data_IF_996712872240
#
_entry.id   IF_996712872240
#
_cell.length_a   1.000
_cell.length_b   1.000
_cell.length_c   1.000
_cell.angle_alpha   90.00
_cell.angle_beta   90.00
_cell.angle_gamma   90.00
#
_symmetry.space_group_name_H-M   'P 1'
#
loop_
_entity.id
_entity.type
_entity.pdbx_description
1 polymer ?
#
# COMPACT_ATOMS: atom_id res chain seq x y z
N UNK A 1 13.32 -2.61 42.27
CA UNK A 1 13.72 -1.64 40.74
C UNK A 1 12.37 -1.04 40.59
N UNK A 2 12.51 0.21 39.80
CA UNK A 2 10.78 1.11 39.39
C UNK A 2 10.60 -0.27 38.33
N UNK A 3 8.83 -0.59 37.89
CA UNK A 3 9.14 -1.56 36.64
C UNK A 3 9.35 -0.48 35.81
N UNK A 4 10.17 -0.78 34.20
CA UNK A 4 10.35 -0.51 33.11
C UNK A 4 8.74 -0.44 32.75
N UNK A 5 8.75 0.96 32.02
CA UNK A 5 7.31 1.20 31.39
C UNK A 5 7.20 0.19 30.18
N UNK A 6 6.49 -0.34 29.89
CA UNK A 6 6.23 -1.73 28.86
C UNK A 6 5.34 -0.74 27.58
N UNK A 7 5.82 -0.53 26.47
CA UNK A 7 5.10 0.23 25.29
C UNK A 7 4.42 -1.43 24.09
N UNK A 8 3.13 -1.25 23.64
CA UNK A 8 3.25 -2.05 22.54
C UNK A 8 3.22 -1.27 21.91
N UNK A 9 4.04 -1.51 20.37
CA UNK A 9 3.97 -1.01 19.34
C UNK A 9 2.70 -2.34 18.27
N UNK A 10 1.80 -1.35 18.60
CA UNK A 10 0.62 -2.05 17.26
C UNK A 10 0.78 -2.37 16.04
N UNK A 11 1.44 -1.17 15.19
CA UNK A 11 1.57 -1.18 14.14
C UNK A 11 0.37 -0.43 13.81
N UNK A 12 -0.56 -1.61 13.31
CA UNK A 12 -1.70 -1.08 12.63
C UNK A 12 -2.99 -1.73 13.64
N UNK A 13 -3.70 -1.40 13.27
CA UNK A 13 -5.42 -2.26 14.04
C UNK A 13 -5.47 -3.66 12.48
N UNK A 14 -5.01 -4.39 13.68
CA UNK A 14 -5.33 -6.18 12.66
C UNK A 14 -7.34 -6.07 12.64
N UNK A 15 -7.94 -6.07 13.78
CA UNK A 15 -9.11 -5.95 13.56
C UNK A 15 -10.14 -5.28 13.26
N UNK A 16 -9.79 -4.21 12.28
CA UNK A 16 -9.65 -3.10 11.50
C UNK A 16 -9.31 -3.76 10.08
N UNK A 17 -8.50 -4.27 9.81
CA UNK A 17 -7.95 -4.77 8.62
C UNK A 17 -8.74 -6.12 8.05
N UNK A 18 -9.33 -7.03 9.56
CA UNK A 18 -10.10 -7.69 9.33
C UNK A 18 -11.69 -7.46 8.97
N UNK A 19 -12.01 -6.43 9.40
CA UNK A 19 -13.24 -5.76 9.02
C UNK A 19 -13.28 -5.55 7.61
N UNK A 20 -12.57 -4.45 7.39
CA UNK A 20 -12.21 -4.32 5.79
C UNK A 20 -12.21 -5.39 4.77
N UNK A 21 -10.89 -6.47 5.14
CA UNK A 21 -11.07 -7.62 4.02
C UNK A 21 -12.52 -8.21 4.42
N UNK A 22 -12.99 -8.62 5.29
CA UNK A 22 -14.28 -9.59 5.23
C UNK A 22 -15.58 -8.58 4.21
N UNK A 23 -15.44 -7.39 4.09
CA UNK A 23 -16.50 -6.56 3.61
C UNK A 23 -16.39 -6.79 2.12
N UNK A 24 -14.62 -6.91 2.04
CA UNK A 24 -14.37 -6.51 0.40
C UNK A 24 -14.08 -8.23 -0.33
N UNK A 25 -13.46 -8.85 0.61
CA UNK A 25 -12.97 -10.13 -0.01
C UNK A 25 -13.72 -10.84 -1.10
N UNK A 26 -13.51 -11.46 -2.09
CA UNK A 26 -14.20 -12.38 -2.97
C UNK A 26 -14.06 -13.52 -2.98
N UNK A 27 -13.02 -14.01 -1.87
CA UNK A 27 -13.16 -15.72 -1.75
C UNK A 27 -14.37 -15.80 -0.44
N UNK A 28 -14.91 -16.39 -0.48
CA UNK A 28 -15.94 -16.97 0.51
C UNK A 28 -15.17 -17.98 1.92
N UNK A 29 -14.35 -18.77 1.40
CA UNK A 29 -13.57 -19.11 2.51
C UNK A 29 -12.88 -17.75 3.08
N UNK A 30 -12.15 -17.18 2.77
CA UNK A 30 -11.55 -15.88 3.18
C UNK A 30 -12.31 -15.16 3.95
N UNK A 31 -13.70 -14.70 3.80
CA UNK A 31 -14.55 -14.00 4.46
C UNK A 31 -15.18 -14.99 5.32
N UNK A 32 -15.27 -16.63 5.87
CA UNK A 32 -15.61 -17.49 6.72
C UNK A 32 -14.31 -16.74 7.69
N UNK A 33 -13.18 -17.18 7.22
CA UNK A 33 -12.43 -17.53 8.51
C UNK A 33 -11.86 -15.94 8.83
N UNK A 34 -12.44 -14.89 8.40
CA UNK A 34 -12.11 -13.15 8.55
C UNK A 34 -13.46 -13.28 9.65
N UNK A 35 -14.61 -13.55 9.28
CA UNK A 35 -15.44 -12.84 10.27
C UNK A 35 -15.79 -14.23 11.96
N UNK A 36 -14.79 -15.14 11.45
CA UNK A 36 -14.49 -16.36 12.89
C UNK A 36 -13.45 -15.84 13.70
N UNK A 37 -12.24 -15.34 12.79
CA UNK A 37 -11.44 -14.27 13.63
C UNK A 37 -11.46 -13.17 14.50
N UNK A 38 -12.57 -12.37 13.33
CA UNK A 38 -12.41 -10.64 13.96
C UNK A 38 -13.18 -10.54 15.33
N UNK A 39 -14.29 -11.22 16.00
CA UNK A 39 -14.23 -11.11 17.37
C UNK A 39 -13.59 -11.29 18.43
N UNK A 40 -12.30 -12.62 18.25
CA UNK A 40 -11.32 -12.83 19.20
C UNK A 40 -10.28 -12.11 18.94
N UNK A 41 -10.17 -11.29 17.59
CA UNK A 41 -8.81 -10.07 17.57
C UNK A 41 -9.48 -8.74 18.29
N UNK A 42 -10.99 -8.89 18.17
CA UNK A 42 -11.18 -7.48 18.38
C UNK A 42 -11.08 -7.15 20.09
N UNK A 43 -11.56 -8.69 20.57
CA UNK A 43 -11.24 -8.89 22.24
C UNK A 43 -9.89 -8.78 23.15
N UNK A 44 -8.85 -9.31 22.12
CA UNK A 44 -8.00 -9.29 22.39
C UNK A 44 -7.06 -8.14 22.04
N UNK A 45 -6.95 -7.24 21.17
CA UNK A 45 -6.50 -5.96 20.84
C UNK A 45 -7.35 -4.69 21.96
N UNK A 46 -8.67 -5.01 22.10
CA UNK A 46 -8.96 -4.29 23.43
C UNK A 46 -8.78 -4.11 24.57
N UNK A 47 -8.37 -6.00 25.03
CA UNK A 47 -7.59 -5.79 26.03
C UNK A 47 -6.20 -5.73 26.46
N UNK A 48 -5.43 -5.98 25.01
CA UNK A 48 -4.19 -5.15 24.88
C UNK A 48 -3.88 -3.56 25.10
N UNK A 49 -4.81 -3.00 24.72
CA UNK A 49 -4.95 -1.03 25.16
C UNK A 49 -5.10 -1.01 26.20
N UNK A 50 -5.21 -1.55 26.71
CA UNK A 50 -5.60 -1.57 28.54
C UNK A 50 -4.81 -1.76 29.39
N UNK A 51 -3.53 -2.92 28.86
CA UNK A 51 -2.36 -3.76 29.76
C UNK A 51 -1.14 -2.92 29.36
N UNK A 52 -0.67 -1.91 28.69
CA UNK A 52 0.27 -1.40 28.35
C UNK A 52 0.76 0.29 29.18
N UNK A 53 1.42 0.43 29.28
CA UNK A 53 2.27 2.12 29.81
C UNK A 53 1.53 2.54 28.40
N UNK A 54 1.78 2.42 27.40
CA UNK A 54 1.68 3.04 26.46
C UNK A 54 1.51 2.30 25.24
N UNK A 55 0.54 2.70 24.00
CA UNK A 55 0.41 2.33 22.53
C UNK A 55 0.62 3.26 22.03
N UNK A 56 1.76 2.54 20.23
CA UNK A 56 1.97 2.83 19.16
C UNK A 56 1.27 2.74 18.14
N UNK A 57 1.03 4.10 17.04
CA UNK A 57 0.16 3.31 15.70
C UNK A 57 0.86 3.96 15.02
N UNK A 58 0.38 3.44 13.43
CA UNK A 58 1.06 4.19 12.33
C UNK A 58 0.06 5.05 11.88
N UNK A 59 -1.23 4.91 12.23
CA UNK A 59 -2.28 6.58 11.77
C UNK A 59 -3.38 6.86 13.03
N UNK A 60 -4.22 7.66 12.27
CA UNK A 60 -5.37 8.42 13.83
C UNK A 60 -6.45 7.46 13.15
N UNK A 61 -6.45 6.83 11.99
CA UNK A 61 -7.65 5.77 11.56
C UNK A 61 -7.32 4.08 12.48
N UNK A 62 -6.52 3.83 13.08
CA UNK A 62 -5.97 2.83 13.70
C UNK A 62 -5.93 2.89 15.13
N UNK A 63 -5.75 4.29 15.32
CA UNK A 63 -5.81 4.81 16.78
C UNK A 63 -7.52 4.70 17.27
N UNK A 64 -8.33 5.72 16.37
CA UNK A 64 -9.95 5.37 16.47
C UNK A 64 -10.23 4.26 16.45
N UNK A 65 -9.99 3.09 15.50
CA UNK A 65 -10.52 1.70 15.37
C UNK A 65 -10.19 0.70 16.75
N UNK A 66 -8.80 1.11 17.27
CA UNK A 66 -8.15 0.61 18.53
C UNK A 66 -9.30 1.46 19.90
N UNK A 67 -9.72 2.28 19.65
CA UNK A 67 -10.31 2.88 21.14
C UNK A 67 -11.64 2.59 20.76
N UNK A 68 -12.06 2.38 19.83
CA UNK A 68 -13.52 1.61 20.22
C UNK A 68 -13.99 0.10 20.67
N UNK A 69 -12.88 -0.65 20.39
CA UNK A 69 -12.80 -1.92 21.16
C UNK A 69 -12.48 -1.56 22.83
N UNK A 70 -12.22 -0.72 23.52
CA UNK A 70 -12.26 -0.32 24.53
C UNK A 70 -13.31 -1.24 26.23
N UNK A 71 -12.99 -2.11 25.97
CA UNK A 71 -13.93 -2.32 27.12
C UNK A 71 -14.80 -1.36 27.92
N UNK A 72 -15.97 -1.47 28.33
CA UNK A 72 -16.40 -0.45 29.02
C UNK A 72 -16.52 -0.42 30.16
N UNK A 73 -15.62 -0.96 31.37
CA UNK A 73 -15.11 -1.08 32.72
C UNK A 73 -13.77 -1.33 32.82
N UNK A 74 -13.04 -0.54 31.84
CA UNK A 74 -11.69 -0.44 31.43
C UNK A 74 -11.26 0.74 30.96
N UNK A 75 -9.98 1.79 31.04
CA UNK A 75 -9.34 2.33 30.64
C UNK A 75 -8.53 2.45 29.65
N UNK A 76 -8.24 2.71 28.47
CA UNK A 76 -7.28 2.38 27.18
C UNK A 76 -6.13 3.24 27.97
N UNK A 77 -4.88 2.74 27.52
CA UNK A 77 -3.51 3.04 27.65
C UNK A 77 -3.91 4.71 26.70
N UNK A 78 -2.66 5.69 27.09
CA UNK A 78 -2.55 6.49 26.12
C UNK A 78 -2.12 5.90 24.71
N UNK A 79 -2.81 6.63 23.93
CA UNK A 79 -2.00 5.54 22.36
C UNK A 79 -1.83 7.38 21.65
N UNK A 80 -0.61 7.05 21.23
CA UNK A 80 0.53 7.50 19.96
C UNK A 80 0.04 7.54 18.78
N UNK A 81 0.23 8.24 17.85
CA UNK A 81 -0.32 8.07 16.42
C UNK A 81 1.83 8.08 16.31
N UNK A 82 2.44 7.24 15.19
CA UNK A 82 3.62 7.47 15.34
C UNK A 82 3.70 7.11 13.75
N UNK A 83 3.59 8.03 12.42
CA UNK A 83 3.60 7.18 11.21
C UNK A 83 4.59 6.62 10.75
N UNK A 84 5.11 5.87 10.21
CA UNK A 84 6.09 5.25 9.16
C UNK A 84 6.60 6.27 8.60
N UNK A 85 8.00 6.25 8.58
CA UNK A 85 8.75 7.27 7.52
C UNK A 85 9.44 6.41 6.56
N UNK A 86 10.33 6.72 5.82
CA UNK A 86 11.40 6.18 4.71
C UNK A 86 12.63 6.88 5.09
N UNK A 87 13.75 6.11 4.53
CA UNK A 87 15.07 6.48 4.74
C UNK A 87 14.92 7.43 3.03
N UNK A 88 15.80 8.39 3.71
CA UNK A 88 15.62 9.67 2.72
C UNK A 88 17.01 9.54 1.76
N UNK A 89 17.99 8.95 2.63
CA UNK A 89 19.53 9.02 2.25
C UNK A 89 19.46 7.65 1.16
N UNK A 90 18.87 6.69 1.58
CA UNK A 90 18.91 5.64 1.02
C UNK A 90 18.00 5.46 -0.17
N UNK A 91 16.67 6.31 0.35
CA UNK A 91 15.66 6.38 -0.89
C UNK A 91 15.51 7.58 -1.91
N UNK A 92 16.81 8.15 -2.12
CA UNK A 92 16.99 9.35 -3.27
C UNK A 92 16.71 9.39 -4.29
N UNK A 93 16.06 10.61 -5.22
CA UNK A 93 16.16 10.31 -6.36
C UNK A 93 18.11 10.10 -7.40
N UNK A 94 18.09 9.71 -8.36
CA UNK A 94 19.10 9.44 -9.23
C UNK A 94 18.61 10.10 -10.50
N UNK A 95 19.64 10.83 -10.55
CA UNK A 95 20.02 12.04 -11.96
C UNK A 95 20.52 10.86 -13.33
N UNK A 96 20.97 9.89 -12.77
CA UNK A 96 22.02 9.45 -13.90
C UNK A 96 21.18 8.59 -14.65
N UNK A 97 19.98 7.98 -13.78
CA UNK A 97 18.93 7.08 -14.42
C UNK A 97 17.95 7.69 -15.31
N UNK A 98 17.86 7.75 -16.65
CA UNK A 98 16.67 8.54 -17.58
C UNK A 98 15.65 7.01 -17.49
N UNK A 99 14.51 7.59 -16.93
CA UNK A 99 13.11 7.50 -16.94
C UNK A 99 12.54 6.50 -18.10
N UNK A 100 12.14 5.35 -18.15
CA UNK A 100 11.38 5.07 -19.20
C UNK A 100 10.05 5.40 -19.81
N UNK A 101 9.81 6.22 -20.74
CA UNK A 101 8.31 6.73 -20.50
C UNK A 101 6.88 5.29 -20.55
N UNK A 102 7.11 4.48 -20.90
CA UNK A 102 6.61 3.48 -21.22
C UNK A 102 5.95 2.87 -19.54
N UNK A 103 6.79 2.69 -18.65
CA UNK A 103 7.24 1.96 -17.80
C UNK A 103 6.80 2.32 -16.44
N UNK A 104 5.71 1.18 -16.19
CA UNK A 104 4.83 1.11 -14.90
C UNK A 104 5.35 0.67 -13.85
N UNK A 105 5.73 0.86 -12.25
CA UNK A 105 6.31 -0.58 -11.45
C UNK A 105 4.88 -0.21 -10.62
N UNK A 106 4.73 -1.53 -9.81
CA UNK A 106 4.63 -1.52 -8.51
C UNK A 106 5.24 -2.82 -8.06
N UNK A 107 5.79 -2.42 -6.59
CA UNK A 107 6.39 -2.67 -5.59
C UNK A 107 5.70 -3.58 -4.52
N UNK A 108 6.16 -4.77 -3.69
CA UNK A 108 5.72 -4.95 -2.50
C UNK A 108 5.95 -6.68 -2.53
N UNK A 109 5.80 -7.30 -0.93
CA UNK A 109 5.52 -8.68 -1.17
C UNK A 109 4.84 -9.27 -1.64
N UNK A 110 4.77 -10.23 -2.74
CA UNK A 110 3.65 -10.48 -3.37
C UNK A 110 3.32 -12.11 -2.88
N UNK A 111 3.24 -12.58 -1.94
CA UNK A 111 2.35 -13.06 -0.82
C UNK A 111 1.62 -12.79 -0.08
N UNK A 112 1.81 -11.36 0.32
CA UNK A 112 0.55 -10.65 0.98
C UNK A 112 -0.45 -10.20 0.32
N UNK A 113 -1.69 -10.79 0.91
CA UNK A 113 -3.15 -10.98 0.28
C UNK A 113 -3.76 -9.78 -0.03
N UNK A 114 -3.43 -8.32 0.38
CA UNK A 114 -3.35 -7.42 -0.27
C UNK A 114 -2.39 -6.38 -1.56
N UNK A 115 -1.58 -7.20 -1.61
CA UNK A 115 -0.07 -6.65 -2.51
C UNK A 115 -1.13 -7.54 -4.26
N UNK A 116 -1.46 -8.99 -3.24
CA UNK A 116 -1.70 -9.75 -4.50
C UNK A 116 -3.02 -9.45 -5.30
N UNK A 117 -4.00 -8.74 -4.58
CA UNK A 117 -5.60 -8.18 -5.46
C UNK A 117 -4.90 -6.72 -5.60
N UNK A 118 -4.47 -5.87 -5.44
CA UNK A 118 -4.08 -4.74 -6.32
C UNK A 118 -3.02 -4.97 -7.56
N UNK A 119 -2.71 -6.43 -7.54
CA UNK A 119 -1.79 -6.93 -9.07
C UNK A 119 -2.77 -7.07 -10.15
N UNK A 120 -3.50 -8.40 -9.01
CA UNK A 120 -4.82 -8.16 -10.09
C UNK A 120 -4.95 -7.76 -10.50
N UNK A 121 -5.96 -6.91 -9.64
CA UNK A 121 -6.96 -5.27 -10.45
C UNK A 121 -5.84 -4.47 -11.41
N UNK A 122 -4.63 -4.09 -11.17
CA UNK A 122 -3.60 -3.81 -12.19
C UNK A 122 -3.64 -4.50 -13.55
N UNK A 123 -3.31 -5.95 -13.49
CA UNK A 123 -4.08 -6.59 -14.60
C UNK A 123 -4.88 -7.12 -15.19
N UNK A 124 -5.74 -6.98 -14.75
CA UNK A 124 -7.25 -7.45 -14.66
C UNK A 124 -8.38 -6.09 -15.51
N UNK A 125 -8.27 -5.44 -14.72
CA UNK A 125 -8.85 -4.12 -14.98
C UNK A 125 -8.36 -2.43 -15.66
N UNK A 126 -7.14 -2.26 -15.00
CA UNK A 126 -6.77 -0.90 -15.03
C UNK A 126 -5.40 -1.18 -17.09
N UNK A 127 -4.59 -2.18 -16.30
CA UNK A 127 -3.87 -2.52 -17.58
C UNK A 127 -4.73 -2.78 -19.19
N UNK A 128 -5.53 -3.55 -19.31
CA UNK A 128 -6.57 -3.62 -20.36
C UNK A 128 -6.65 -2.15 -21.02
N UNK A 129 -6.99 -1.16 -20.43
CA UNK A 129 -7.37 0.62 -20.49
C UNK A 129 -6.09 1.42 -21.30
N UNK A 130 -5.04 0.80 -20.56
CA UNK A 130 -4.12 1.29 -20.72
C UNK A 130 -3.16 1.15 -21.72
N UNK A 131 -3.26 -0.34 -22.09
CA UNK A 131 -3.19 -0.79 -23.76
C UNK A 131 -3.85 -0.38 -24.60
N UNK A 132 -5.19 -0.05 -24.49
CA UNK A 132 -6.11 -0.02 -26.06
C UNK A 132 -5.33 1.61 -25.98
N UNK A 133 -4.78 2.40 -25.66
CA UNK A 133 -4.20 4.04 -25.80
C UNK A 133 -2.30 3.84 -25.62
N UNK A 134 -2.08 3.11 -25.12
CA UNK A 134 -0.26 3.04 -24.81
C UNK A 134 -0.24 1.66 -25.53
N UNK A 135 0.21 0.87 -26.49
CA UNK A 135 0.29 -0.77 -26.37
C UNK A 135 1.74 -1.12 -26.50
N UNK A 136 2.26 -0.13 -26.13
CA UNK A 136 3.80 -0.17 -25.62
C UNK A 136 4.51 -0.37 -23.93
N UNK A 137 3.15 0.39 -23.64
CA UNK A 137 3.76 0.26 -22.01
C UNK A 137 3.74 -1.33 -21.07
N UNK A 138 4.69 -0.90 -20.18
CA UNK A 138 5.18 -2.24 -19.63
C UNK A 138 4.79 -2.31 -18.01
N UNK A 139 4.28 -3.32 -17.62
CA UNK A 139 4.21 -3.58 -16.04
C UNK A 139 4.92 -4.63 -15.13
N UNK A 140 6.09 -3.53 -14.66
CA UNK A 140 7.20 -4.44 -13.63
C UNK A 140 6.15 -4.83 -12.34
N UNK A 141 6.26 -5.82 -11.82
CA UNK A 141 5.68 -6.01 -10.22
C UNK A 141 6.87 -6.53 -9.82
N UNK A 142 7.41 -5.76 -8.72
CA UNK A 142 8.96 -5.87 -8.30
C UNK A 142 8.53 -6.04 -6.55
N UNK A 143 9.50 -7.76 -6.54
CA UNK A 143 9.20 -7.82 -4.81
C UNK A 143 9.17 -9.53 -4.94
N UNK A 144 9.44 -9.83 -3.03
CA UNK A 144 9.28 -11.06 -2.94
C UNK A 144 8.42 -12.15 -3.00
N UNK A 145 8.72 -12.95 -3.44
CA UNK A 145 7.36 -14.21 -2.29
C UNK A 145 6.66 -14.35 -3.39
N UNK A 146 6.27 -13.97 -4.97
CA UNK A 146 5.17 -13.73 -5.80
C UNK A 146 4.20 -15.63 -5.78
N UNK A 147 3.51 -15.44 -5.61
CA UNK A 147 2.34 -16.56 -6.26
C UNK A 147 2.42 -17.44 -7.12
N UNK A 148 2.09 -18.37 -7.62
CA UNK A 148 1.89 -19.30 -8.86
C UNK A 148 0.93 -18.33 -9.97
N UNK A 149 -0.08 -17.56 -9.16
CA UNK A 149 -1.10 -16.90 -9.81
C UNK A 149 -0.27 -15.38 -10.09
N UNK A 150 0.67 -14.83 -9.44
CA UNK A 150 1.33 -13.44 -9.79
C UNK A 150 2.48 -14.09 -10.77
N UNK A 151 3.30 -15.06 -11.07
CA UNK A 151 4.40 -15.65 -11.63
C UNK A 151 3.76 -15.68 -13.17
N UNK A 152 2.69 -16.04 -12.90
CA UNK A 152 1.62 -16.69 -14.77
C UNK A 152 1.30 -15.38 -15.06
N UNK A 153 1.45 -13.93 -14.80
CA UNK A 153 1.25 -12.75 -15.34
C UNK A 153 2.31 -12.37 -16.14
N UNK A 154 3.21 -12.81 -16.19
CA UNK A 154 4.84 -12.92 -16.95
C UNK A 154 4.62 -13.70 -18.17
N UNK A 155 3.54 -14.93 -18.60
CA UNK A 155 3.48 -14.96 -20.09
C UNK A 155 2.91 -14.07 -20.57
N UNK A 156 2.40 -12.96 -20.52
CA UNK A 156 1.70 -11.20 -20.91
C UNK A 156 3.77 -10.98 -21.28
N UNK A 157 4.13 -10.45 -22.34
CA UNK A 157 5.00 -9.74 -22.50
C UNK A 157 5.66 -8.27 -22.30
N UNK A 158 4.43 -8.15 -22.06
CA UNK A 158 4.32 -6.38 -21.13
C UNK A 158 4.27 -6.31 -19.38
N UNK A 159 4.28 -7.66 -18.99
CA UNK A 159 4.70 -7.72 -17.71
C UNK A 159 5.72 -8.87 -17.18
N UNK A 160 6.56 -8.35 -16.36
CA UNK A 160 8.06 -8.43 -16.06
C UNK A 160 7.44 -8.82 -14.34
N UNK A 161 7.60 -10.10 -13.58
CA UNK A 161 7.18 -10.40 -13.13
C UNK A 161 9.34 -10.87 -11.66
N UNK A 162 9.68 -9.67 -10.98
CA UNK A 162 11.17 -9.88 -11.01
C UNK A 162 11.00 -11.15 -9.95
N UNK A 163 10.48 -11.28 -9.15
CA UNK A 163 10.64 -12.02 -7.61
C UNK A 163 11.60 -11.18 -6.56
N UNK A 164 12.29 -11.73 -5.97
CA UNK A 164 13.26 -10.85 -4.78
C UNK A 164 14.29 -10.51 -5.85
N UNK A 165 14.49 -9.31 -5.69
CA UNK A 165 15.18 -8.29 -5.72
C UNK A 165 16.33 -7.96 -4.91
N UNK A 166 17.76 -7.59 -5.11
CA UNK A 166 18.95 -7.02 -3.50
C UNK A 166 18.33 -5.87 -3.60
N UNK A 167 17.84 -4.75 -4.75
CA UNK A 167 17.79 -3.61 -4.81
C UNK A 167 16.34 -2.71 -5.61
N UNK A 168 15.66 -2.31 -4.73
CA UNK A 168 14.05 -2.02 -5.39
C UNK A 168 14.04 -0.81 -6.15
N UNK A 169 15.27 0.20 -5.97
CA UNK A 169 15.19 1.66 -6.32
C UNK A 169 15.75 1.45 -8.17
N UNK A 170 16.43 0.77 -8.83
CA UNK A 170 16.55 0.55 -10.20
C UNK A 170 15.04 0.80 -10.92
N UNK A 171 14.41 -0.26 -10.27
CA UNK A 171 12.61 -0.49 -10.28
C UNK A 171 12.26 1.21 -10.33
N UNK A 172 12.08 1.76 -9.39
CA UNK A 172 11.40 3.11 -9.10
C UNK A 172 12.27 4.09 -9.83
N UNK A 173 13.27 4.14 -9.81
CA UNK A 173 13.81 5.43 -10.57
C UNK A 173 13.74 4.95 -12.28
N UNK A 174 13.72 3.82 -12.81
CA UNK A 174 13.56 3.64 -14.13
C UNK A 174 12.20 4.09 -14.48
N UNK A 175 11.12 3.58 -13.81
CA UNK A 175 9.55 3.79 -13.83
C UNK A 175 9.43 5.43 -14.02
N UNK A 176 8.36 5.87 -15.01
CA UNK A 176 7.55 6.63 -14.90
C UNK A 176 6.42 7.23 -13.92
N UNK A 177 5.55 5.96 -13.46
CA UNK A 177 5.28 5.81 -12.72
C UNK A 177 5.19 4.87 -11.60
N UNK A 178 4.60 4.83 -10.21
CA UNK A 178 4.57 3.80 -9.35
C UNK A 178 2.88 3.69 -8.99
N UNK A 179 2.27 2.60 -8.85
CA UNK A 179 1.13 2.26 -8.99
C UNK A 179 0.69 1.76 -7.95
N UNK A 180 -0.29 2.33 -7.07
CA UNK A 180 -0.77 1.77 -5.66
C UNK A 180 -2.31 1.24 -5.45
N UNK A 181 -2.97 0.70 -6.76
CA UNK A 181 -4.31 0.57 -6.53
C UNK A 181 -4.83 0.18 -5.01
N UNK A 182 -4.50 0.60 -3.82
CA UNK A 182 -5.39 -0.16 -2.20
C UNK A 182 -6.66 -0.28 -2.51
N UNK A 183 -7.40 -1.27 -2.36
CA UNK A 183 -8.65 -1.80 -2.52
C UNK A 183 -9.11 -2.32 -0.97
N UNK A 184 -8.49 -2.26 -0.07
CA UNK A 184 -8.89 -2.88 1.07
C UNK A 184 -7.06 -2.68 2.23
N UNK A 185 -7.28 -2.43 3.04
CA UNK A 185 -6.42 -2.31 4.15
C UNK A 185 -6.12 -1.00 4.92
N UNK A 186 -5.29 -1.26 6.13
CA UNK A 186 -5.18 -0.35 7.02
C UNK A 186 -3.64 0.22 7.04
N UNK A 187 -3.29 0.92 7.36
CA UNK A 187 -1.75 2.06 7.64
C UNK A 187 -1.55 2.99 6.49
N UNK A 188 0.06 2.52 6.48
CA UNK A 188 0.73 3.59 5.84
C UNK A 188 1.39 2.67 4.67
N UNK A 189 1.41 3.01 3.45
CA UNK A 189 1.68 2.11 2.45
C UNK A 189 3.19 2.84 1.89
N UNK A 190 4.13 2.26 2.59
CA UNK A 190 5.66 2.41 2.74
C UNK A 190 5.93 2.39 1.06
N UNK A 191 5.36 1.67 0.40
CA UNK A 191 6.03 1.55 -1.00
C UNK A 191 5.45 2.88 -1.55
N UNK A 192 4.44 3.76 -1.25
CA UNK A 192 4.70 5.14 -1.60
C UNK A 192 5.18 5.98 -0.79
N UNK A 193 6.01 6.07 -0.05
CA UNK A 193 6.68 6.79 0.79
C UNK A 193 8.03 6.49 -0.37
N UNK A 194 8.41 5.41 -0.56
CA UNK A 194 9.83 4.65 -1.13
C UNK A 194 9.58 5.10 -2.36
N UNK A 195 8.35 5.49 -3.57
CA UNK A 195 8.31 5.96 -4.76
C UNK A 195 8.47 7.07 -4.85
N UNK A 196 8.02 8.27 -3.38
CA UNK A 196 7.82 9.49 -3.67
C UNK A 196 9.07 9.74 -3.37
N UNK A 197 9.77 9.21 -2.49
CA UNK A 197 11.43 9.36 -2.04
C UNK A 197 12.05 9.45 -3.21
N UNK A 198 11.83 9.02 -4.27
CA UNK A 198 12.72 8.71 -5.28
C UNK A 198 12.41 9.33 -6.36
N UNK A 199 11.43 10.07 -6.24
CA UNK A 199 10.83 11.13 -6.70
C UNK A 199 9.95 10.44 -7.85
N UNK A 200 9.71 9.21 -8.09
CA UNK A 200 8.89 8.69 -8.46
C UNK A 200 7.42 9.31 -9.08
N UNK A 201 6.49 9.39 -9.70
CA UNK A 201 5.31 9.96 -9.49
C UNK A 201 4.30 8.59 -9.18
N UNK A 202 3.15 9.05 -8.17
CA UNK A 202 2.03 8.11 -7.52
C UNK A 202 0.70 7.95 -7.82
N UNK A 203 0.56 6.99 -8.37
CA UNK A 203 -0.74 6.93 -8.63
C UNK A 203 -1.40 5.87 -7.31
N UNK A 204 -2.58 6.39 -6.62
CA UNK A 204 -3.02 5.77 -5.83
C UNK A 204 -4.66 5.77 -5.81
N UNK A 205 -5.11 4.94 -4.79
CA UNK A 205 -6.94 5.55 -4.33
C UNK A 205 -6.84 6.29 -3.14
N UNK A 206 -8.05 6.96 -3.09
CA UNK A 206 -8.11 7.75 -1.92
C UNK A 206 -8.04 6.90 -0.24
N UNK A 207 -8.17 5.46 -0.31
CA UNK A 207 -8.08 4.76 0.96
C UNK A 207 -6.46 5.20 1.31
N UNK A 208 -5.57 5.32 0.83
CA UNK A 208 -3.98 5.64 1.43
C UNK A 208 -4.10 6.40 1.98
N UNK A 209 -4.90 7.92 1.47
CA UNK A 209 -4.81 9.72 1.88
C UNK A 209 -4.87 9.56 3.01
N UNK A 210 -5.96 8.51 4.13
CA UNK A 210 -6.08 8.52 5.27
C UNK A 210 -5.25 8.24 6.45
N UNK A 211 -4.41 7.83 5.81
CA UNK A 211 -3.18 7.57 6.83
C UNK A 211 -1.79 8.27 6.27
N UNK A 212 -1.89 9.58 5.21
CA UNK A 212 -0.40 9.63 4.46
C UNK A 212 -1.21 11.36 4.01
N UNK A 213 -0.03 12.26 4.56
CA UNK A 213 0.07 14.04 4.21
C UNK A 213 -0.04 14.13 3.65
N UNK A 214 -0.57 13.84 2.41
CA UNK A 214 -0.09 14.22 0.65
C UNK A 214 -1.00 15.08 0.27
N UNK A 215 -0.88 15.78 -0.83
CA UNK A 215 -1.63 16.76 -1.27
C UNK A 215 -2.08 16.19 -2.63
N UNK A 216 -3.46 15.69 -2.85
CA UNK A 216 -3.86 15.12 -4.48
C UNK A 216 -4.05 16.04 -5.46
N UNK A 217 -3.29 15.46 -6.38
CA UNK A 217 -3.47 16.44 -7.55
C UNK A 217 -2.08 17.44 -7.35
N UNK A 218 -1.34 17.82 -6.90
CA UNK A 218 -0.01 18.28 -6.50
C UNK A 218 1.36 17.22 -6.17
N UNK A 219 1.18 16.15 -5.21
CA UNK A 219 2.10 15.61 -4.85
C UNK A 219 2.42 13.80 -4.89
N UNK A 220 0.56 13.58 -5.12
CA UNK A 220 0.29 12.42 -5.42
C UNK A 220 -1.31 12.43 -6.37
N UNK A 221 -1.24 11.62 -7.48
CA UNK A 221 -2.64 11.32 -8.16
C UNK A 221 -3.18 9.84 -7.50
N UNK A 222 -5.08 10.32 -7.58
CA UNK A 222 -5.66 9.72 -6.94
C UNK A 222 -6.64 9.67 -7.96
N UNK A 223 -7.47 7.94 -7.84
CA UNK A 223 -8.24 7.48 -8.52
C UNK A 223 -8.46 6.60 -8.02
N UNK A 224 -10.17 6.20 -7.47
CA UNK A 224 -10.91 4.92 -7.58
C UNK A 224 -11.50 4.12 -7.97
N UNK A 225 -11.83 4.44 -9.08
CA UNK A 225 -12.10 3.71 -10.21
C UNK A 225 -11.07 3.55 -11.52
N UNK A 226 -11.49 1.58 -12.11
CA UNK A 226 -10.53 1.69 -12.73
C UNK A 226 -10.17 2.83 -14.47
N UNK A 227 -10.98 2.97 -14.68
CA UNK A 227 -11.30 4.42 -15.54
C UNK A 227 -10.23 5.46 -15.42
N UNK A 228 -10.66 5.69 -14.02
CA UNK A 228 -10.07 7.29 -13.98
C UNK A 228 -8.83 6.57 -13.22
N UNK A 229 -8.23 5.85 -12.56
CA UNK A 229 -7.04 5.22 -12.43
C UNK A 229 -6.11 4.95 -13.97
N UNK A 230 -6.95 4.55 -15.01
CA UNK A 230 -6.20 4.06 -16.32
C UNK A 230 -5.52 5.71 -16.88
N UNK A 231 -6.87 6.49 -16.56
CA UNK A 231 -6.48 7.97 -16.98
C UNK A 231 -5.27 8.38 -16.14
N UNK A 232 -5.22 8.48 -15.16
CA UNK A 232 -4.21 9.14 -14.26
C UNK A 232 -2.70 8.47 -14.81
N UNK A 233 -2.73 7.07 -14.66
CA UNK A 233 -1.84 6.83 -15.75
C UNK A 233 -0.92 7.19 -17.16
N UNK A 234 -2.18 7.13 -17.88
CA UNK A 234 -1.94 7.69 -19.01
C UNK A 234 -1.49 9.18 -19.07
N UNK A 235 -2.05 9.91 -18.16
CA UNK A 235 -1.76 11.62 -17.99
C UNK A 235 -0.28 11.47 -17.76
N UNK A 236 0.73 10.51 -17.02
CA UNK A 236 2.06 10.34 -16.86
C UNK A 236 2.99 10.02 -17.55
N UNK A 237 2.31 9.07 -18.53
CA UNK A 237 3.12 8.55 -19.14
C UNK A 237 2.97 9.21 -20.64
N UNK A 238 2.16 10.27 -20.70
CA UNK A 238 1.83 11.22 -21.81
C UNK A 238 2.48 12.46 -21.70
N UNK A 239 2.98 12.94 -20.57
CA UNK A 239 3.58 14.15 -19.75
C UNK A 239 4.78 14.16 -18.78
N UNK A 240 5.87 14.11 -19.57
CA UNK A 240 7.13 14.77 -18.99
C UNK A 240 7.45 15.49 -17.70
N UNK A 241 6.53 16.70 -18.53
CA UNK A 241 6.34 18.30 -17.45
C UNK A 241 5.95 17.30 -16.03
N UNK A 242 4.60 17.27 -16.46
CA UNK A 242 3.74 16.49 -14.99
C UNK A 242 4.51 15.23 -14.17
N UNK A 243 5.14 14.37 -14.77
CA UNK A 243 6.15 13.75 -13.62
C UNK A 243 7.15 14.66 -13.35
N UNK A 244 7.69 15.71 -13.77
CA UNK A 244 8.56 16.49 -13.20
C UNK A 244 7.92 17.61 -11.94
N UNK A 245 7.05 17.72 -12.28
CA UNK A 245 5.56 18.50 -11.00
C UNK A 245 4.98 17.49 -9.93
N UNK A 246 4.78 16.75 -10.03
CA UNK A 246 4.23 15.24 -9.20
C UNK A 246 5.22 15.09 -8.07
#
# INVERSE_FOLDING_TARGET
FPASPVVWDSVDSISHLFEQAASQSRSFFGKFVTRFELPRTQKAEGNLICSFDQVLVTSTTDKNALLKLTPKDKRPSPISVLPNGVDLDYFQPNSDIQRDEETIVFSGKMSYHANISMVKYLVDEVMPRVWKVRPAARLIIVGKDPTPDIKAFAENPLIAVTGTVADIRPFLWCATVSVVPLLYGAGIQNKILEAMATGTPVVTTSRTLSALEAQPGTEILVADTADAFSAEVLRLLGNKTLVHEI
#
